data_IF_197091834837
#
_entry.id   IF_197091834837
#
_cell.length_a   1.000
_cell.length_b   1.000
_cell.length_c   1.000
_cell.angle_alpha   90.00
_cell.angle_beta   90.00
_cell.angle_gamma   90.00
#
_symmetry.space_group_name_H-M   'P 1'
#
loop_
_entity.id
_entity.type
_entity.pdbx_description
1 polymer ?
#
# COMPACT_ATOMS: atom_id res chain seq x y z
N UNK A 1 -12.15 6.50 0.51
CA UNK A 1 -10.69 6.31 1.25
C UNK A 1 -10.26 8.22 1.82
N UNK A 2 -9.61 8.03 2.22
CA UNK A 2 -8.92 9.69 2.72
C UNK A 2 -8.10 10.20 1.94
N UNK A 3 -7.64 11.33 2.18
CA UNK A 3 -6.83 12.15 1.50
C UNK A 3 -5.31 11.89 0.92
N UNK A 4 -4.77 10.69 1.90
CA UNK A 4 -3.27 10.33 2.00
C UNK A 4 -3.69 9.17 1.17
N UNK A 5 -4.11 8.51 1.62
CA UNK A 5 -4.25 7.24 1.18
C UNK A 5 -4.86 7.48 -0.76
N UNK A 6 -5.73 8.47 -0.57
CA UNK A 6 -6.06 8.60 -2.32
C UNK A 6 -4.76 9.24 -3.09
N UNK A 7 -3.87 9.90 -2.23
CA UNK A 7 -2.69 10.39 -2.80
C UNK A 7 -1.54 9.22 -3.60
N UNK A 8 -1.34 8.38 -2.21
CA UNK A 8 -0.56 7.53 -2.50
C UNK A 8 -1.33 6.46 -3.47
N UNK A 9 -2.55 6.10 -3.59
CA UNK A 9 -2.85 5.44 -4.79
C UNK A 9 -2.89 5.92 -6.35
N UNK A 10 -2.82 6.88 -6.23
CA UNK A 10 -2.71 7.84 -7.77
C UNK A 10 -1.34 8.08 -8.33
N UNK A 11 -0.47 8.25 -7.37
CA UNK A 11 1.08 8.13 -7.21
C UNK A 11 1.82 6.59 -7.53
N UNK A 12 1.05 5.73 -7.01
CA UNK A 12 1.38 4.64 -7.87
C UNK A 12 1.07 3.60 -8.77
N UNK A 13 -0.29 4.16 -9.32
CA UNK A 13 -0.64 4.04 -10.73
C UNK A 13 -0.31 4.78 -11.85
N UNK A 14 0.30 5.93 -10.95
CA UNK A 14 0.62 7.14 -12.28
C UNK A 14 2.58 6.31 -12.42
N UNK A 15 3.25 6.27 -11.60
CA UNK A 15 4.51 5.86 -11.48
C UNK A 15 4.65 4.19 -11.89
N UNK A 16 4.03 3.39 -11.87
CA UNK A 16 3.51 1.74 -12.67
C UNK A 16 2.32 1.87 -13.01
N UNK A 17 2.39 2.22 -14.47
CA UNK A 17 1.47 1.82 -15.68
C UNK A 17 0.88 0.56 -15.83
N UNK A 18 1.79 -0.37 -14.92
CA UNK A 18 1.37 -1.87 -15.41
C UNK A 18 0.25 -2.27 -14.33
N UNK A 19 0.00 -1.49 -12.91
CA UNK A 19 -0.69 -2.13 -12.60
C UNK A 19 -1.96 -1.63 -12.45
N UNK A 20 -3.08 -2.68 -12.60
CA UNK A 20 -4.37 -2.47 -13.30
C UNK A 20 -4.93 -2.48 -11.96
N UNK A 21 -4.97 -2.92 -10.99
CA UNK A 21 -6.10 -3.11 -9.91
C UNK A 21 -5.07 -2.80 -8.44
N UNK A 22 -6.01 -2.00 -7.75
CA UNK A 22 -5.58 -1.52 -6.27
C UNK A 22 -7.02 -1.28 -5.50
N UNK A 23 -6.95 -2.41 -4.41
CA UNK A 23 -7.98 -2.30 -3.51
C UNK A 23 -8.25 -1.49 -2.61
N UNK A 24 -9.16 -1.02 -2.11
CA UNK A 24 -9.01 0.01 -0.54
C UNK A 24 -9.87 0.07 -0.04
N UNK A 25 -10.94 0.71 0.22
CA UNK A 25 -12.16 0.41 1.11
C UNK A 25 -12.84 -0.47 1.10
N UNK A 26 -13.13 -1.70 2.28
CA UNK A 26 -14.20 -2.34 2.27
C UNK A 26 -14.05 -2.71 3.84
N UNK A 27 -15.10 -3.56 4.12
CA UNK A 27 -15.51 -4.49 5.68
C UNK A 27 -14.35 -5.41 5.36
N UNK A 28 -13.34 -4.71 6.90
CA UNK A 28 -12.39 -5.84 7.30
C UNK A 28 -11.91 -6.37 9.21
N UNK A 29 -11.74 -6.76 9.69
CA UNK A 29 -11.14 -6.95 10.93
C UNK A 29 -10.56 -5.93 11.54
N UNK A 30 -9.10 -5.49 10.87
CA UNK A 30 -8.48 -3.97 10.97
C UNK A 30 -8.74 -2.91 10.47
N UNK A 31 -8.81 -2.03 11.34
CA UNK A 31 -9.71 -0.55 10.93
C UNK A 31 -8.99 0.03 9.50
N UNK A 32 -7.99 -0.03 9.35
CA UNK A 32 -7.74 0.41 8.16
C UNK A 32 -8.13 0.84 6.69
N UNK A 33 -8.54 -0.30 6.11
CA UNK A 33 -9.72 -0.92 4.97
C UNK A 33 -10.89 -0.50 5.08
N UNK A 34 -11.39 -0.47 6.21
CA UNK A 34 -12.63 0.31 6.81
C UNK A 34 -12.57 1.54 6.43
N UNK A 35 -11.98 2.37 7.33
CA UNK A 35 -11.50 3.66 7.51
C UNK A 35 -11.00 4.62 6.06
N UNK A 36 -10.25 3.87 5.02
CA UNK A 36 -10.29 4.11 3.77
C UNK A 36 -9.07 4.60 4.32
N UNK A 37 -8.19 4.20 4.77
CA UNK A 37 -6.40 4.15 5.43
C UNK A 37 -5.63 3.47 4.65
N UNK A 38 -5.95 2.38 3.97
CA UNK A 38 -5.01 2.14 3.34
C UNK A 38 -5.87 1.23 1.77
N UNK A 39 -4.47 0.81 1.21
CA UNK A 39 -4.82 -0.01 -0.28
C UNK A 39 -4.07 -1.23 -0.12
N UNK A 40 -4.52 -1.74 -1.00
CA UNK A 40 -3.78 -2.76 -1.84
C UNK A 40 -3.52 -3.08 -3.59
N UNK A 41 -2.21 -3.11 -3.34
CA UNK A 41 -1.79 -3.04 -4.73
C UNK A 41 -1.38 -4.13 -5.09
N UNK A 42 -2.16 -4.89 -6.07
CA UNK A 42 -1.90 -6.18 -6.54
C UNK A 42 -1.07 -6.06 -7.34
N UNK A 43 0.26 -7.48 -7.76
CA UNK A 43 0.96 -7.30 -8.14
C UNK A 43 0.82 -8.71 -9.03
N UNK A 44 0.89 -8.45 -10.04
CA UNK A 44 1.13 -9.51 -11.51
C UNK A 44 1.58 -10.27 -11.27
N UNK A 45 1.60 -11.81 -11.64
CA UNK A 45 2.51 -12.72 -11.57
C UNK A 45 3.34 -12.65 -10.12
N UNK A 46 2.82 -12.61 -9.17
CA UNK A 46 3.71 -12.43 -7.71
C UNK A 46 4.64 -13.21 -7.52
N UNK A 47 4.66 -14.32 -7.64
CA UNK A 47 5.79 -15.59 -7.59
C UNK A 47 6.61 -15.60 -8.50
N UNK A 48 6.79 -14.57 -9.19
CA UNK A 48 7.54 -14.60 -10.63
C UNK A 48 8.83 -14.15 -10.06
N UNK A 49 10.02 -13.83 -10.59
CA UNK A 49 10.81 -12.86 -10.54
C UNK A 49 10.48 -11.79 -10.77
N UNK A 50 9.98 -10.91 -11.96
CA UNK A 50 9.35 -9.99 -12.42
C UNK A 50 8.22 -9.46 -11.16
N UNK A 51 7.44 -10.06 -10.80
CA UNK A 51 6.84 -9.61 -9.94
C UNK A 51 6.86 -9.26 -8.75
N UNK A 52 7.94 -10.04 -8.28
CA UNK A 52 8.52 -9.70 -7.16
C UNK A 52 9.39 -8.44 -7.16
N UNK A 53 10.15 -8.37 -8.44
CA UNK A 53 10.90 -7.31 -8.47
C UNK A 53 9.98 -6.19 -8.62
N UNK A 54 8.49 -5.68 -8.86
CA UNK A 54 7.58 -4.75 -9.02
C UNK A 54 7.22 -4.25 -7.92
N UNK A 55 6.64 -5.62 -7.64
CA UNK A 55 6.16 -5.39 -5.58
C UNK A 55 7.68 -4.67 -4.60
N UNK A 56 8.48 -5.45 -4.91
CA UNK A 56 9.89 -4.63 -4.44
C UNK A 56 10.19 -3.01 -5.09
N UNK A 57 9.93 -2.76 -5.91
CA UNK A 57 10.06 -1.39 -6.35
C UNK A 57 8.56 0.00 -5.87
N UNK A 58 7.30 -0.89 -6.11
CA UNK A 58 6.33 -0.42 -5.24
C UNK A 58 6.58 0.05 -3.71
N UNK A 59 6.86 -1.32 -2.85
CA UNK A 59 7.49 -1.14 -1.53
C UNK A 59 8.19 -0.06 -1.59
N UNK A 60 9.46 0.10 -2.29
CA UNK A 60 10.52 1.08 -1.93
C UNK A 60 10.06 2.88 -2.20
N UNK A 61 9.42 2.62 -3.22
CA UNK A 61 8.31 4.04 -3.57
C UNK A 61 7.11 4.57 -2.68
N UNK A 62 6.67 3.43 -1.96
CA UNK A 62 5.56 3.96 -0.93
C UNK A 62 6.67 4.21 0.43
N UNK A 63 7.78 3.80 1.15
CA UNK A 63 8.70 4.12 1.77
C UNK A 63 9.70 5.53 1.13
N UNK A 64 10.30 5.65 -0.15
CA UNK A 64 10.63 6.90 -0.28
C UNK A 64 9.93 8.55 -0.43
N UNK A 65 8.65 8.11 -0.19
CA UNK A 65 7.81 9.18 -0.23
C UNK A 65 6.82 8.88 1.25
N UNK A 66 6.92 8.26 2.31
CA UNK A 66 6.49 8.36 3.35
C UNK A 66 6.05 8.88 4.23
N UNK A 67 6.85 10.67 3.87
CA UNK A 67 6.60 11.93 4.70
C UNK A 67 5.26 12.45 4.03
N UNK A 68 5.70 12.28 2.97
CA UNK A 68 4.51 12.86 1.99
C UNK A 68 2.63 12.22 1.74
N UNK A 69 3.04 10.68 1.85
CA UNK A 69 1.45 9.64 1.96
C UNK A 69 1.11 9.77 3.47
N UNK A 70 1.74 10.47 4.68
CA UNK A 70 2.15 9.65 5.60
C UNK A 70 2.00 8.48 6.52
N UNK A 71 2.77 7.66 5.85
CA UNK A 71 2.50 6.04 6.10
C UNK A 71 2.53 5.61 7.41
N UNK A 72 2.08 4.77 7.61
CA UNK A 72 1.45 4.56 9.15
C UNK A 72 2.55 2.96 8.99
N UNK A 73 2.36 2.27 7.85
CA UNK A 73 2.99 0.96 7.62
C UNK A 73 3.03 0.49 6.13
N UNK A 74 3.89 -0.37 5.24
CA UNK A 74 3.74 -0.39 4.25
C UNK A 74 4.24 -2.65 4.42
N UNK A 75 3.18 -3.47 3.71
CA UNK A 75 3.59 -4.45 4.33
C UNK A 75 3.59 -5.37 2.75
N UNK A 76 5.16 -6.15 2.44
CA UNK A 76 5.39 -6.76 1.52
C UNK A 76 5.89 -8.18 1.95
N UNK A 77 5.75 -9.61 0.90
CA UNK A 77 6.47 -10.50 1.54
C UNK A 77 6.23 -11.03 2.73
N UNK A 78 5.58 -10.88 3.59
CA UNK A 78 5.74 -11.04 5.16
C UNK A 78 6.20 -10.37 5.60
N UNK A 79 6.68 -8.85 5.40
CA UNK A 79 7.65 -7.88 5.89
C UNK A 79 6.84 -6.53 5.82
N UNK A 80 6.73 -6.23 7.24
CA UNK A 80 6.28 -4.87 7.46
C UNK A 80 7.39 -3.77 7.52
N UNK A 81 7.15 -2.96 6.81
CA UNK A 81 8.35 -1.54 6.77
C UNK A 81 7.60 -0.58 7.79
N UNK A 82 8.11 0.21 8.49
CA UNK A 82 8.05 1.21 9.41
C UNK A 82 8.69 2.65 8.78
N UNK A 83 7.96 3.61 8.92
CA UNK A 83 8.62 4.69 8.28
C UNK A 83 9.45 5.17 9.39
N UNK A 84 9.96 4.87 10.25
CA UNK A 84 11.60 5.10 11.03
C UNK A 84 12.25 4.27 10.06
N UNK A 85 12.41 3.28 9.34
CA UNK A 85 13.42 3.00 8.53
C UNK A 85 13.45 1.23 9.08
N UNK A 86 12.78 0.99 9.89
CA UNK A 86 12.72 -0.48 10.19
C UNK A 86 11.61 -1.36 9.63
N UNK A 87 12.40 -2.59 9.54
CA UNK A 87 11.45 -3.26 8.97
C UNK A 87 11.39 -4.96 10.07
N UNK A 88 10.15 -5.31 10.23
CA UNK A 88 9.81 -6.71 10.78
C UNK A 88 9.10 -7.83 10.23
N UNK A 89 9.37 -9.29 10.16
CA UNK A 89 8.72 -9.98 9.67
C UNK A 89 7.41 -10.03 10.61
N UNK A 90 6.23 -10.78 9.82
CA UNK A 90 4.93 -10.63 10.18
C UNK A 90 4.76 -12.45 10.82
N UNK A 91 4.17 -12.49 11.97
CA UNK A 91 3.40 -13.43 12.03
C UNK A 91 2.64 -14.12 10.58
N UNK A 92 2.96 -15.40 10.29
CA UNK A 92 2.14 -16.12 9.28
C UNK A 92 0.76 -15.98 9.33
N UNK A 93 0.01 -15.20 8.83
CA UNK A 93 -1.06 -15.60 8.69
C UNK A 93 -2.18 -16.79 7.82
N UNK A 94 -1.42 -17.59 7.34
CA UNK A 94 -1.81 -19.08 7.31
C UNK A 94 -2.38 -19.08 5.63
N UNK A 95 -2.39 -18.17 4.95
CA UNK A 95 -2.40 -18.09 3.56
C UNK A 95 -1.59 -16.89 2.30
N UNK A 96 -1.23 -17.13 1.40
CA UNK A 96 -0.57 -16.10 0.51
C UNK A 96 -1.05 -15.22 0.44
N UNK A 97 -2.16 -14.51 0.22
CA UNK A 97 -2.57 -13.05 0.23
C UNK A 97 -2.86 -12.66 1.85
N UNK A 98 -3.42 -13.95 2.97
CA UNK A 98 -2.82 -12.88 4.53
C UNK A 98 -1.39 -12.95 4.64
N UNK A 99 -0.44 -13.45 4.19
CA UNK A 99 1.05 -13.09 4.12
C UNK A 99 1.61 -11.68 2.95
N UNK A 100 0.35 -11.31 2.66
CA UNK A 100 0.68 -10.07 1.43
C UNK A 100 2.08 -10.41 0.50
N UNK A 101 1.88 -11.75 0.16
CA UNK A 101 2.67 -12.00 -0.95
C UNK A 101 1.85 -12.04 -2.64
N UNK A 102 0.62 -11.69 -2.66
CA UNK A 102 0.17 -11.32 -3.85
C UNK A 102 0.16 -9.73 -4.19
N UNK A 103 0.29 -8.59 -2.82
CA UNK A 103 0.28 -7.67 -3.13
C UNK A 103 0.86 -6.99 -2.37
N UNK A 104 1.40 -5.23 -2.46
CA UNK A 104 1.80 -4.82 -1.41
C UNK A 104 0.94 -4.07 -0.84
N UNK A 105 0.40 -4.23 0.37
CA UNK A 105 -0.53 -3.66 1.09
C UNK A 105 0.28 -2.03 1.81
N UNK A 106 -0.70 -1.11 1.48
CA UNK A 106 0.45 0.42 2.07
C UNK A 106 -0.70 0.88 3.03
N UNK A 107 -0.25 1.41 4.21
CA UNK A 107 -1.53 2.22 4.94
C UNK A 107 -1.01 3.39 5.52
N UNK A 108 -1.76 4.03 5.77
CA UNK A 108 -1.08 5.70 5.59
C UNK A 108 -2.11 6.30 6.99
N UNK A 109 -1.57 7.26 7.99
CA UNK A 109 -2.44 7.81 9.28
C UNK A 109 -3.87 8.32 8.71
N UNK A 110 -4.22 8.41 7.50
CA UNK A 110 -5.22 9.09 6.86
C UNK A 110 -5.17 10.25 6.80
N UNK A 111 -5.48 11.39 6.34
CA UNK A 111 -5.48 12.54 5.98
C UNK A 111 -6.81 13.30 6.46
N UNK A 112 -8.19 12.33 7.18
CA UNK A 112 -9.29 12.92 7.10
C UNK A 112 -9.97 12.64 5.53
N UNK A 113 -11.44 13.03 5.19
CA UNK A 113 -12.10 13.09 4.32
C UNK A 113 -11.65 13.86 3.37
N UNK A 114 -11.69 14.00 2.11
CA UNK A 114 -11.40 14.25 0.78
C UNK A 114 -12.71 15.65 0.68
N UNK A 115 -11.89 16.74 0.41
CA UNK A 115 -13.25 17.80 -0.02
C UNK A 115 -13.11 18.08 -1.69
N UNK A 116 -14.09 18.37 -2.32
CA UNK A 116 -14.32 19.29 -3.52
C UNK A 116 -13.14 20.24 -3.63
N UNK A 117 -12.67 19.71 -5.28
CA UNK A 117 -11.72 20.61 -5.47
C UNK A 117 -10.09 20.23 -5.30
N UNK A 118 -9.88 19.00 -4.42
CA UNK A 118 -8.97 18.81 -3.90
C UNK A 118 -8.08 18.29 -5.23
N UNK A 119 -6.78 18.31 -5.29
CA UNK A 119 -5.78 17.93 -6.17
C UNK A 119 -4.84 17.04 -5.49
N UNK A 120 -4.59 15.77 -5.64
CA UNK A 120 -3.84 14.53 -5.45
C UNK A 120 -2.74 14.27 -6.80
N UNK A 121 -1.38 15.25 -6.39
CA UNK A 121 -0.40 14.64 -7.10
C UNK A 121 1.29 14.97 -6.17
N UNK A 122 2.29 14.05 -6.69
CA UNK A 122 3.35 14.52 -5.91
C UNK A 122 4.15 15.58 -6.84
#
# INVERSE_FOLDING_TARGET
MQKDTILAARAVSAAFPEITDIGGVRADSLPWHPNGQAIDVMIPDPSSARGKALGDAIMRFAMAHKDKFHINHVIWQQTMHLPDGSAQLMPNGGSFTANHMDHVHIATNGGGAPHAGQRYRL
#
